data_IF_728347048602
#
_entry.id   IF_728347048602
#
_cell.length_a   1.000
_cell.length_b   1.000
_cell.length_c   1.000
_cell.angle_alpha   90.00
_cell.angle_beta   90.00
_cell.angle_gamma   90.00
#
_symmetry.space_group_name_H-M   'P 1'
#
loop_
_entity.id
_entity.type
_entity.pdbx_description
1 polymer ?
#
# COMPACT_ATOMS: atom_id res chain seq x y z
N UNK A 1 -36.40 18.70 -12.19
CA UNK A 1 -35.49 18.13 -11.06
C UNK A 1 -34.95 17.46 -11.79
N UNK A 2 -33.53 17.03 -11.51
CA UNK A 2 -32.58 15.94 -12.21
C UNK A 2 -32.94 15.02 -10.90
N UNK A 3 -33.25 13.53 -10.91
CA UNK A 3 -33.29 12.61 -9.90
C UNK A 3 -31.89 12.34 -9.48
N UNK A 4 -31.01 12.58 -8.59
CA UNK A 4 -30.40 12.39 -7.87
C UNK A 4 -30.30 10.92 -7.25
N UNK A 5 -30.18 10.36 -8.59
CA UNK A 5 -30.24 8.26 -8.58
C UNK A 5 -29.19 8.14 -7.23
N UNK A 6 -29.18 6.80 -6.45
CA UNK A 6 -28.09 6.68 -5.50
C UNK A 6 -26.79 5.92 -5.89
N UNK A 7 -25.86 6.92 -5.63
CA UNK A 7 -24.65 6.44 -6.06
C UNK A 7 -24.40 4.98 -6.05
N UNK A 8 -23.96 4.79 -7.23
CA UNK A 8 -23.85 2.97 -7.15
C UNK A 8 -22.75 2.96 -6.39
N UNK A 9 -22.81 2.25 -5.15
CA UNK A 9 -21.96 1.78 -4.22
C UNK A 9 -20.81 0.86 -5.27
N UNK A 10 -19.74 1.52 -5.88
CA UNK A 10 -18.56 1.06 -6.54
C UNK A 10 -17.85 -0.07 -5.88
N UNK A 11 -18.42 -1.51 -5.63
CA UNK A 11 -17.69 -2.03 -5.66
C UNK A 11 -16.44 -2.21 -6.19
N UNK A 12 -15.31 -2.38 -5.27
CA UNK A 12 -13.96 -2.45 -5.84
C UNK A 12 -13.60 -3.28 -7.23
N UNK A 13 -13.07 -3.07 -8.35
CA UNK A 13 -12.60 -3.67 -9.45
C UNK A 13 -12.21 -5.40 -8.72
N UNK A 14 -12.35 -5.68 -9.39
CA UNK A 14 -12.01 -7.64 -9.04
C UNK A 14 -10.14 -7.43 -9.20
N UNK A 15 -10.14 -6.58 -10.08
CA UNK A 15 -8.69 -6.51 -10.45
C UNK A 15 -8.08 -4.86 -10.40
N UNK A 16 -6.85 -4.75 -10.29
CA UNK A 16 -6.51 -3.48 -10.45
C UNK A 16 -4.90 -3.04 -10.48
N UNK A 17 -4.35 -2.14 -10.66
CA UNK A 17 -3.27 -2.00 -11.10
C UNK A 17 -2.80 -0.26 -10.85
N UNK A 18 -2.32 0.30 -9.68
CA UNK A 18 -1.78 1.82 -9.40
C UNK A 18 -0.53 1.84 -8.91
N UNK A 19 -0.26 3.08 -8.72
CA UNK A 19 1.11 3.58 -8.48
C UNK A 19 0.92 4.33 -7.44
N UNK A 20 1.62 4.31 -5.89
CA UNK A 20 1.41 5.20 -5.20
C UNK A 20 2.56 5.81 -4.67
N UNK A 21 2.79 7.07 -4.53
CA UNK A 21 4.14 8.08 -4.42
C UNK A 21 4.10 8.09 -2.67
N UNK A 22 4.69 7.00 -2.08
CA UNK A 22 5.76 7.52 -0.54
C UNK A 22 6.02 8.89 -0.73
N UNK A 23 5.83 9.95 0.58
CA UNK A 23 6.08 11.48 -0.12
C UNK A 23 6.36 11.70 1.72
N UNK A 24 5.69 11.04 2.72
CA UNK A 24 5.73 11.40 4.00
C UNK A 24 6.77 10.50 5.04
N UNK A 25 7.53 10.95 5.65
CA UNK A 25 8.20 10.38 7.03
C UNK A 25 7.15 10.63 7.84
N UNK A 26 6.58 9.57 8.54
CA UNK A 26 5.80 9.28 9.63
C UNK A 26 6.09 9.04 10.88
N UNK A 27 7.82 8.36 10.86
CA UNK A 27 9.02 8.20 12.15
C UNK A 27 10.33 8.22 11.60
N UNK A 28 11.25 8.38 11.93
CA UNK A 28 12.69 8.55 11.98
C UNK A 28 13.16 10.09 11.32
N UNK A 29 14.16 10.15 10.30
CA UNK A 29 15.18 11.05 10.04
C UNK A 29 14.58 10.42 8.44
N UNK A 30 14.01 11.64 7.96
CA UNK A 30 13.38 12.20 6.27
C UNK A 30 14.64 12.01 5.65
N UNK A 31 14.33 10.67 4.84
CA UNK A 31 15.62 9.94 4.20
C UNK A 31 15.43 10.66 2.61
N UNK A 32 16.51 10.40 1.89
CA UNK A 32 16.66 11.49 0.93
C UNK A 32 16.21 11.02 -0.45
N UNK A 33 15.72 9.78 0.08
CA UNK A 33 15.12 8.76 -1.85
C UNK A 33 13.72 9.02 -1.97
N UNK A 34 12.86 10.21 -1.10
CA UNK A 34 11.84 9.93 -1.20
C UNK A 34 11.68 11.70 -1.64
N UNK A 35 10.73 11.76 -2.82
CA UNK A 35 9.28 10.37 -2.94
C UNK A 35 9.71 9.27 -3.38
N UNK A 36 8.85 8.33 -3.09
CA UNK A 36 9.10 7.22 -3.68
C UNK A 36 8.35 6.07 -4.27
N UNK A 37 8.38 6.03 -5.70
CA UNK A 37 6.95 5.34 -5.98
C UNK A 37 6.79 3.83 -6.09
N UNK A 38 5.99 3.29 -5.69
CA UNK A 38 5.64 1.69 -5.18
C UNK A 38 4.41 1.44 -5.90
N UNK A 39 4.65 0.30 -7.14
CA UNK A 39 3.52 0.18 -7.71
C UNK A 39 3.01 -1.77 -7.42
N UNK A 40 1.57 -1.44 -7.28
CA UNK A 40 0.62 -2.40 -6.90
C UNK A 40 0.47 -2.84 -8.18
N UNK A 41 -0.22 -4.50 -7.73
CA UNK A 41 -1.20 -4.76 -8.36
C UNK A 41 -2.12 -5.71 -7.35
N UNK A 42 -3.58 -5.72 -7.52
CA UNK A 42 -4.34 -6.21 -6.59
C UNK A 42 -5.35 -7.25 -7.57
N UNK A 43 -5.94 -8.33 -6.58
CA UNK A 43 -7.00 -9.09 -7.37
C UNK A 43 -8.01 -9.43 -5.92
N UNK A 44 -8.96 -9.02 -5.81
CA UNK A 44 -10.51 -8.90 -5.14
C UNK A 44 -11.34 -9.87 -5.54
N UNK A 45 -12.03 -10.48 -4.38
CA UNK A 45 -12.90 -11.62 -4.71
C UNK A 45 -14.41 -11.14 -3.77
N UNK A 46 -15.10 -10.53 -4.59
CA UNK A 46 -16.38 -9.70 -3.52
C UNK A 46 -17.03 -10.60 -3.24
N UNK A 47 -17.18 -11.89 -3.50
CA UNK A 47 -18.14 -12.63 -3.40
C UNK A 47 -17.79 -14.25 -1.80
N UNK A 48 -16.50 -14.38 -1.85
CA UNK A 48 -15.75 -14.89 -0.73
C UNK A 48 -15.16 -13.06 0.40
N UNK A 49 -15.28 -12.41 -0.31
CA UNK A 49 -14.55 -11.09 0.34
C UNK A 49 -13.11 -11.93 0.75
N UNK A 50 -12.14 -12.28 -0.13
CA UNK A 50 -10.41 -12.38 -0.06
C UNK A 50 -9.94 -11.77 -1.37
N UNK A 51 -9.33 -11.47 -0.83
CA UNK A 51 -8.20 -10.31 -1.63
C UNK A 51 -6.81 -10.82 -1.86
N UNK A 52 -5.52 -10.79 -2.78
CA UNK A 52 -4.33 -11.03 -2.87
C UNK A 52 -3.45 -9.23 -3.58
N UNK A 53 -3.15 -8.73 -3.23
CA UNK A 53 -1.60 -7.97 -3.57
C UNK A 53 -0.31 -8.54 -4.08
N UNK A 54 0.15 -7.81 -5.20
CA UNK A 54 1.22 -8.35 -5.06
C UNK A 54 2.27 -6.56 -5.24
N UNK A 55 3.97 -6.07 -4.25
CA UNK A 55 4.07 -4.92 -5.08
C UNK A 55 5.15 -5.01 -6.11
N UNK A 56 4.79 -4.88 -7.34
CA UNK A 56 5.43 -5.08 -8.42
C UNK A 56 6.72 -4.66 -8.20
N UNK A 57 6.61 -3.06 -8.34
CA UNK A 57 8.37 -2.35 -7.98
C UNK A 57 8.14 -1.57 -7.22
N UNK A 58 9.53 -0.45 -6.62
CA UNK A 58 9.83 0.32 -5.80
C UNK A 58 10.48 0.83 -6.50
N UNK A 59 10.31 2.36 -6.95
CA UNK A 59 11.29 2.93 -7.80
C UNK A 59 11.63 2.45 -9.03
N UNK A 60 12.77 2.12 -9.37
CA UNK A 60 13.09 1.80 -11.04
C UNK A 60 12.94 0.22 -10.43
N UNK A 61 13.17 -0.50 -9.70
CA UNK A 61 13.20 -1.92 -9.34
C UNK A 61 11.81 -2.88 -9.29
N UNK A 62 12.20 -4.07 -9.80
CA UNK A 62 11.12 -4.99 -9.73
C UNK A 62 11.34 -5.44 -8.19
N UNK A 63 10.50 -5.62 -7.65
CA UNK A 63 10.11 -6.42 -6.48
C UNK A 63 9.40 -7.77 -6.69
N UNK A 64 8.04 -7.86 -7.41
CA UNK A 64 7.32 -8.91 -7.07
C UNK A 64 6.53 -9.80 -5.65
N UNK A 65 6.62 -8.43 -4.76
CA UNK A 65 6.48 -9.16 -3.21
C UNK A 65 5.45 -9.22 -2.84
N UNK A 66 4.83 -10.37 -2.81
CA UNK A 66 3.33 -11.21 -2.26
C UNK A 66 2.91 -10.85 -1.02
N UNK A 67 1.87 -9.87 -1.09
CA UNK A 67 1.09 -9.27 0.09
C UNK A 67 -0.30 -9.93 0.16
N UNK A 68 -0.65 -10.72 1.14
CA UNK A 68 -1.62 -11.47 1.39
C UNK A 68 -2.82 -10.47 2.07
N UNK A 69 -4.19 -10.51 1.73
CA UNK A 69 -4.86 -9.58 2.90
C UNK A 69 -5.33 -10.01 4.25
N UNK A 70 -5.11 -8.40 4.84
CA UNK A 70 -5.20 -8.76 6.43
C UNK A 70 -6.66 -8.49 6.61
N UNK A 71 -7.32 -9.30 7.53
CA UNK A 71 -8.40 -8.58 7.33
C UNK A 71 -8.81 -8.16 8.57
N UNK A 72 -9.13 -7.01 7.88
CA UNK A 72 -9.67 -5.30 8.85
C UNK A 72 -11.13 -4.99 8.37
N UNK A 73 -11.92 -4.46 9.51
CA UNK A 73 -13.01 -3.99 8.90
C UNK A 73 -13.22 -3.14 8.06
N UNK A 74 -14.26 -2.89 7.19
CA UNK A 74 -14.42 -1.88 6.28
C UNK A 74 -13.24 -1.37 5.39
N UNK A 75 -12.12 -2.09 5.36
CA UNK A 75 -10.68 -1.59 4.34
C UNK A 75 -10.41 -3.46 4.09
N UNK A 76 -9.80 -3.14 2.91
CA UNK A 76 -9.48 -3.90 2.05
C UNK A 76 -7.26 -3.55 2.32
N UNK A 77 -7.00 -4.27 3.18
CA UNK A 77 -5.44 -4.18 3.80
C UNK A 77 -4.83 -4.87 3.34
N UNK A 78 -3.51 -4.85 2.46
CA UNK A 78 -2.52 -5.98 2.09
C UNK A 78 -1.25 -5.69 2.95
N UNK A 79 -0.85 -6.94 2.94
CA UNK A 79 0.50 -6.71 4.14
C UNK A 79 1.50 -7.65 3.44
N UNK A 80 2.80 -7.33 3.37
CA UNK A 80 4.05 -8.23 3.12
C UNK A 80 4.51 -9.21 4.01
N UNK A 81 4.07 -10.39 3.56
CA UNK A 81 4.41 -11.55 4.41
C UNK A 81 6.05 -11.59 5.08
N UNK A 82 6.89 -11.07 4.68
CA UNK A 82 8.57 -11.22 4.38
C UNK A 82 8.96 -10.04 4.32
N UNK A 83 10.19 -9.92 5.25
CA UNK A 83 11.23 -8.97 4.96
C UNK A 83 11.97 -8.98 3.85
N UNK A 84 12.13 -7.92 2.99
CA UNK A 84 12.84 -7.78 2.08
C UNK A 84 14.35 -6.76 1.87
N UNK A 85 14.99 -7.02 0.93
CA UNK A 85 16.44 -5.93 0.68
C UNK A 85 15.29 -5.21 -0.42
N UNK A 86 15.53 -3.71 -0.76
CA UNK A 86 15.35 -3.24 -1.88
C UNK A 86 16.47 -2.11 -2.08
N UNK A 87 16.98 -2.18 -3.20
CA UNK A 87 17.63 -1.08 -3.64
C UNK A 87 17.02 0.08 -4.06
N UNK A 88 16.91 1.19 -3.25
CA UNK A 88 16.62 2.73 -3.92
C UNK A 88 17.28 3.19 -4.66
N UNK A 89 16.88 3.82 -6.07
CA UNK A 89 17.38 4.53 -6.94
C UNK A 89 19.01 3.89 -7.27
N UNK A 90 19.05 2.58 -7.00
CA UNK A 90 20.81 2.17 -7.70
C UNK A 90 21.44 2.39 -6.76
N UNK A 91 21.67 3.07 -5.34
CA UNK A 91 22.22 3.54 -4.68
C UNK A 91 22.24 2.87 -3.12
N UNK A 92 20.94 2.99 -2.59
CA UNK A 92 20.70 2.65 -1.04
C UNK A 92 19.68 1.51 -1.20
N UNK A 93 20.86 0.70 -0.41
CA UNK A 93 20.28 -0.88 -0.30
C UNK A 93 19.41 -0.55 1.21
N UNK A 94 18.15 -0.53 1.22
CA UNK A 94 17.32 -0.20 1.74
C UNK A 94 16.59 -1.89 2.80
N UNK A 95 16.11 -1.72 4.27
CA UNK A 95 15.80 -3.11 4.28
C UNK A 95 14.63 -2.69 4.76
N UNK A 96 13.41 -3.40 3.75
CA UNK A 96 12.30 -3.48 4.37
C UNK A 96 11.82 -4.47 4.82
N UNK A 97 11.53 -3.52 6.46
CA UNK A 97 10.40 -4.60 7.01
C UNK A 97 9.36 -5.06 7.39
N UNK A 98 8.25 -4.06 6.30
CA UNK A 98 7.04 -3.99 6.55
C UNK A 98 6.50 -3.50 5.24
N UNK A 99 5.64 -3.76 4.49
CA UNK A 99 4.83 -3.32 3.30
C UNK A 99 3.33 -3.20 3.56
N UNK A 100 2.82 -2.37 4.16
CA UNK A 100 1.26 -2.10 3.86
C UNK A 100 0.91 -1.34 2.73
N UNK A 101 -0.07 -1.86 2.15
CA UNK A 101 -1.27 -1.44 1.55
C UNK A 101 -2.64 -0.96 2.00
N UNK A 102 -3.29 -0.34 1.98
CA UNK A 102 -4.79 -0.06 2.56
C UNK A 102 -5.96 0.73 1.39
N UNK A 103 -6.66 0.52 1.45
CA UNK A 103 -7.72 1.45 0.65
C UNK A 103 -9.31 0.55 1.18
N UNK A 104 -10.05 1.84 0.94
CA UNK A 104 -11.45 1.25 0.72
C UNK A 104 -11.95 0.29 0.60
N UNK A 105 -13.18 -0.49 1.45
CA UNK A 105 -13.25 -1.64 0.48
C UNK A 105 -14.96 -1.92 0.07
N UNK A 106 -15.56 -0.89 0.07
CA UNK A 106 -16.58 -0.45 -0.88
C UNK A 106 -16.51 0.14 -1.23
N UNK A 107 -15.70 1.02 -1.76
CA UNK A 107 -15.79 1.97 -3.26
C UNK A 107 -14.27 1.91 -3.82
N UNK A 108 -13.17 1.11 -2.65
CA UNK A 108 -11.85 1.22 -3.91
C UNK A 108 -11.08 2.42 -3.52
N UNK A 109 -11.25 3.22 -3.11
CA UNK A 109 -10.58 4.58 -3.23
C UNK A 109 -9.60 5.14 -2.01
N UNK A 110 -9.25 6.08 -1.75
CA UNK A 110 -8.53 6.23 -0.48
C UNK A 110 -7.38 4.80 -0.54
N UNK A 111 -6.59 4.87 -1.54
CA UNK A 111 -5.22 3.95 -1.56
C UNK A 111 -4.24 4.90 -0.81
N UNK A 112 -3.70 3.77 0.23
CA UNK A 112 -3.22 4.80 0.78
C UNK A 112 -1.59 3.16 1.16
N UNK A 113 -0.19 3.87 1.37
CA UNK A 113 0.38 2.54 1.71
C UNK A 113 1.52 3.15 2.68
N UNK A 114 1.97 1.87 3.20
CA UNK A 114 3.22 2.62 4.48
C UNK A 114 4.41 1.43 4.18
N UNK A 115 5.57 1.64 4.06
CA UNK A 115 6.81 0.94 4.37
C UNK A 115 7.34 1.33 5.64
N UNK A 116 7.51 0.05 6.25
CA UNK A 116 8.60 0.50 7.79
C UNK A 116 10.18 -0.69 7.42
N UNK A 117 10.75 0.68 7.36
CA UNK A 117 12.55 0.50 6.80
C UNK A 117 13.10 0.37 7.85
N UNK A 118 14.34 -0.86 8.11
CA UNK A 118 15.36 -0.90 8.92
C UNK A 118 15.19 -2.05 10.06
N UNK A 119 16.37 -2.22 10.70
CA UNK A 119 15.97 -3.17 11.52
C UNK A 119 15.11 -2.80 13.30
N UNK A 120 14.10 -3.07 13.07
CA UNK A 120 13.03 -2.93 14.02
C UNK A 120 12.18 -1.79 13.88
N UNK A 121 11.91 -1.31 12.47
CA UNK A 121 11.16 -0.44 11.64
C UNK A 121 11.30 1.19 12.62
N UNK A 122 12.85 1.32 12.58
CA UNK A 122 13.10 2.49 12.94
C UNK A 122 12.66 4.07 12.28
N UNK A 123 12.46 3.78 10.64
CA UNK A 123 12.37 5.05 9.94
C UNK A 123 10.67 4.45 9.04
N UNK A 124 9.64 4.99 9.11
CA UNK A 124 8.35 4.82 8.21
C UNK A 124 8.21 5.69 7.61
N UNK A 125 7.80 5.20 6.16
CA UNK A 125 7.39 6.17 5.39
C UNK A 125 5.97 6.09 4.64
N UNK A 126 5.18 6.96 4.49
CA UNK A 126 3.91 6.67 3.90
C UNK A 126 3.68 7.38 2.93
N UNK A 127 2.20 7.12 2.18
CA UNK A 127 1.56 8.19 1.29
C UNK A 127 1.21 9.50 2.36
N UNK A 128 0.98 10.87 1.95
CA UNK A 128 0.69 11.92 1.94
C UNK A 128 -0.60 11.64 3.06
N UNK A 129 -1.52 11.08 2.67
CA UNK A 129 -2.64 10.76 3.83
C UNK A 129 -2.81 9.58 4.48
N UNK A 130 -1.53 8.82 4.58
CA UNK A 130 -1.15 7.78 5.72
C UNK A 130 -1.50 8.29 7.24
N UNK A 131 -2.67 8.00 7.78
CA UNK A 131 -2.94 8.20 9.29
C UNK A 131 -2.29 7.04 9.82
N UNK A 132 -0.83 7.15 11.10
CA UNK A 132 -0.60 6.11 11.97
C UNK A 132 -1.84 5.50 12.90
N UNK A 133 -2.92 5.98 12.88
CA UNK A 133 -3.60 5.66 13.65
C UNK A 133 -4.94 4.56 13.41
N UNK A 134 -4.81 3.91 12.48
CA UNK A 134 -5.71 3.22 11.56
C UNK A 134 -5.41 1.43 11.63
N UNK A 135 -4.13 1.67 12.27
CA UNK A 135 -3.41 0.01 12.26
C UNK A 135 -2.65 -0.33 13.17
N UNK A 136 -2.82 0.57 14.52
CA UNK A 136 -2.45 -0.28 15.74
C UNK A 136 -4.05 -0.61 16.86
#
# INVERSE_FOLDING_TARGET
MPAIGPSPFLTPPTHGDFTLTLSKTIRGENPSYLPLNFQFVYNWNPVIQLGSAVLVSIGTNTTNQPMPQVRQSKHLSFMAKQRFWVTVDGKDEIYAYRVILDMDRDTGENKQAAMMIGIGANLIVGTENWSATELL
#
